data_IF_379905177454
#
_entry.id   IF_379905177454
#
_cell.length_a   1.000
_cell.length_b   1.000
_cell.length_c   1.000
_cell.angle_alpha   90.00
_cell.angle_beta   90.00
_cell.angle_gamma   90.00
#
_symmetry.space_group_name_H-M   'P 1'
#
loop_
_entity.id
_entity.type
_entity.pdbx_description
1 polymer ?
#
# COMPACT_ATOMS: atom_id res chain seq x y z
N UNK A 1 7.08 -25.28 7.11
CA UNK A 1 6.87 -24.67 8.15
C UNK A 1 7.96 -25.03 8.79
N UNK A 2 9.52 -24.66 8.94
CA UNK A 2 10.48 -24.37 10.95
C UNK A 2 9.67 -23.86 11.58
N UNK A 3 10.20 -23.86 12.81
CA UNK A 3 9.60 -22.68 13.68
C UNK A 3 10.74 -22.61 14.71
N UNK A 4 10.80 -21.37 14.90
CA UNK A 4 11.87 -20.53 15.44
C UNK A 4 11.39 -19.48 16.99
N UNK A 5 11.81 -19.62 17.53
CA UNK A 5 11.65 -18.89 19.45
C UNK A 5 12.45 -18.33 19.55
N UNK A 6 12.46 -16.94 19.55
CA UNK A 6 13.98 -15.81 19.57
C UNK A 6 14.53 -15.18 21.39
N UNK A 7 15.06 -14.42 21.42
CA UNK A 7 15.07 -14.08 22.94
C UNK A 7 14.24 -12.87 23.11
N UNK A 8 14.23 -12.65 24.63
CA UNK A 8 13.35 -11.45 25.13
C UNK A 8 14.58 -9.93 24.89
N UNK A 9 15.26 -10.16 23.98
CA UNK A 9 16.51 -9.14 24.30
C UNK A 9 16.66 -9.47 22.60
N UNK A 10 16.83 -7.43 22.34
CA UNK A 10 16.80 -6.88 20.46
C UNK A 10 17.53 -8.38 19.73
N UNK A 11 16.74 -8.93 18.85
CA UNK A 11 17.46 -9.93 17.79
C UNK A 11 17.34 -9.43 16.18
N UNK A 12 18.34 -10.53 15.68
CA UNK A 12 18.06 -10.16 14.23
C UNK A 12 18.25 -11.50 13.64
N UNK A 13 16.92 -11.77 12.89
CA UNK A 13 17.09 -13.27 12.47
C UNK A 13 16.22 -12.91 11.09
N UNK A 14 17.30 -13.78 10.18
CA UNK A 14 16.78 -14.06 8.93
C UNK A 14 16.29 -15.76 9.12
N UNK A 15 14.75 -16.03 8.06
CA UNK A 15 14.66 -17.23 7.96
C UNK A 15 15.02 -17.73 6.39
N UNK A 16 14.44 -19.28 6.36
CA UNK A 16 15.26 -19.78 5.05
C UNK A 16 14.47 -19.20 4.39
N UNK A 17 14.06 -20.18 2.63
CA UNK A 17 13.60 -20.66 1.91
C UNK A 17 12.41 -20.82 2.25
N UNK A 18 10.95 -20.52 2.02
CA UNK A 18 9.93 -21.39 2.33
C UNK A 18 9.07 -21.33 3.62
N UNK A 19 7.79 -21.65 4.02
CA UNK A 19 7.14 -20.75 4.94
C UNK A 19 7.84 -21.71 6.42
N UNK A 20 7.83 -19.97 7.24
CA UNK A 20 8.23 -20.11 8.77
C UNK A 20 7.38 -19.80 9.94
N UNK A 21 7.78 -19.94 10.50
CA UNK A 21 6.91 -19.54 12.43
C UNK A 21 8.17 -19.00 13.08
N UNK A 22 8.22 -17.63 13.05
CA UNK A 22 8.76 -16.78 14.17
C UNK A 22 8.42 -16.50 15.33
N UNK A 23 8.76 -16.23 16.37
CA UNK A 23 8.50 -15.39 17.84
C UNK A 23 9.71 -14.67 18.17
N UNK A 24 9.63 -13.17 17.92
CA UNK A 24 10.86 -12.27 18.73
C UNK A 24 10.65 -12.40 19.85
N UNK A 25 9.49 -12.24 20.70
CA UNK A 25 9.50 -11.96 21.97
C UNK A 25 9.53 -11.16 22.72
N UNK A 26 10.77 -10.33 22.82
CA UNK A 26 10.11 -9.17 23.10
C UNK A 26 12.46 -8.18 22.80
N UNK A 27 12.54 -6.90 23.20
CA UNK A 27 13.09 -6.43 22.79
C UNK A 27 12.76 -5.52 21.39
N UNK A 28 13.32 -4.97 20.62
CA UNK A 28 13.35 -4.46 18.93
C UNK A 28 14.14 -5.28 18.12
N UNK A 29 13.30 -6.14 17.48
CA UNK A 29 13.53 -7.01 17.03
C UNK A 29 13.71 -7.02 15.32
N UNK A 30 14.56 -7.13 14.32
CA UNK A 30 14.64 -6.87 13.01
C UNK A 30 14.78 -8.27 12.28
N UNK A 31 12.98 -8.60 11.61
CA UNK A 31 12.52 -10.29 11.02
C UNK A 31 12.63 -10.38 9.90
N UNK A 32 13.20 -11.04 9.16
CA UNK A 32 12.71 -11.65 7.67
C UNK A 32 12.10 -12.96 7.84
N UNK A 33 11.12 -13.07 7.34
CA UNK A 33 10.49 -14.28 7.16
C UNK A 33 11.11 -15.02 6.01
N UNK A 34 11.82 -14.54 5.34
CA UNK A 34 13.09 -15.24 4.38
C UNK A 34 14.49 -14.40 4.19
N UNK A 35 15.26 -15.31 3.15
CA UNK A 35 16.55 -14.89 2.92
C UNK A 35 16.81 -13.00 2.53
N UNK A 36 17.95 -12.18 3.83
CA UNK A 36 17.91 -10.85 3.47
C UNK A 36 18.43 -10.69 2.36
N UNK A 37 19.29 -11.15 1.36
CA UNK A 37 19.50 -10.20 0.34
C UNK A 37 19.76 -11.01 -0.97
N UNK A 38 19.05 -11.19 -1.83
CA UNK A 38 18.49 -11.98 -3.18
C UNK A 38 18.63 -11.07 -4.09
N UNK A 39 19.99 -11.13 -4.56
CA UNK A 39 20.32 -10.21 -5.91
C UNK A 39 20.25 -11.58 -6.85
N UNK A 40 19.34 -10.98 -7.91
CA UNK A 40 19.08 -11.86 -8.75
C UNK A 40 20.28 -11.64 -10.47
N UNK A 41 20.95 -12.61 -10.99
CA UNK A 41 22.13 -12.33 -12.16
C UNK A 41 21.30 -13.40 -13.26
N UNK A 42 20.70 -14.29 -13.40
CA UNK A 42 20.41 -15.46 -13.97
C UNK A 42 19.14 -15.14 -15.38
N UNK A 43 19.39 -15.66 -16.22
CA UNK A 43 18.25 -15.28 -17.35
C UNK A 43 17.55 -16.25 -17.40
N UNK A 44 15.78 -16.21 -17.39
CA UNK A 44 14.81 -17.16 -17.07
C UNK A 44 14.45 -18.03 -15.70
N UNK A 45 15.02 -17.11 -14.89
CA UNK A 45 14.50 -17.68 -13.17
C UNK A 45 13.00 -17.07 -12.73
N UNK A 46 12.58 -17.75 -12.25
CA UNK A 46 11.58 -17.68 -11.74
C UNK A 46 11.86 -18.01 -10.17
N UNK A 47 11.52 -16.89 -8.85
CA UNK A 47 11.30 -16.86 -7.48
C UNK A 47 10.21 -17.13 -6.48
N UNK A 48 9.75 -17.49 -5.77
CA UNK A 48 8.82 -17.71 -5.29
C UNK A 48 9.07 -17.93 -3.49
N UNK A 49 8.91 -16.89 -2.94
CA UNK A 49 9.40 -16.71 -1.28
C UNK A 49 8.02 -17.45 -0.54
N UNK A 50 7.89 -17.57 0.58
CA UNK A 50 7.49 -18.77 1.79
C UNK A 50 6.36 -17.78 2.20
N UNK A 51 5.22 -18.16 2.49
CA UNK A 51 3.82 -17.72 3.33
C UNK A 51 4.64 -18.10 4.84
N UNK A 52 4.90 -16.97 5.16
CA UNK A 52 5.54 -17.21 6.97
C UNK A 52 4.59 -16.11 7.47
N UNK A 53 5.22 -16.91 9.36
CA UNK A 53 4.38 -16.29 10.37
C UNK A 53 4.82 -15.65 11.21
N UNK A 54 5.10 -14.43 11.62
CA UNK A 54 6.15 -13.60 11.92
C UNK A 54 5.12 -12.79 13.48
N UNK A 55 5.81 -13.01 14.54
CA UNK A 55 5.53 -12.16 15.71
C UNK A 55 6.41 -11.48 16.32
N UNK A 56 6.32 -9.77 16.21
CA UNK A 56 7.42 -9.50 16.99
C UNK A 56 7.58 -9.34 18.28
N UNK A 57 6.84 -9.20 19.11
CA UNK A 57 6.60 -8.90 20.65
C UNK A 57 6.53 -8.05 21.13
N UNK A 58 7.10 -7.46 22.41
CA UNK A 58 7.32 -6.43 22.88
C UNK A 58 8.23 -6.05 22.64
N UNK A 59 8.33 -4.40 21.70
CA UNK A 59 9.55 -4.08 21.45
C UNK A 59 9.28 -3.11 20.03
N UNK A 60 10.14 -1.89 19.91
CA UNK A 60 9.83 -1.43 18.17
C UNK A 60 10.47 -2.33 17.64
N UNK A 61 9.60 -2.78 16.50
CA UNK A 61 9.98 -4.13 15.51
C UNK A 61 10.20 -3.92 14.49
N UNK A 62 11.11 -4.17 13.31
CA UNK A 62 10.91 -4.55 11.87
C UNK A 62 10.68 -5.56 11.49
N UNK A 63 9.26 -5.70 10.74
CA UNK A 63 9.18 -7.24 10.63
C UNK A 63 9.16 -7.19 8.64
N UNK A 64 9.54 -8.41 8.18
CA UNK A 64 9.61 -8.22 6.76
C UNK A 64 9.01 -10.03 6.71
N UNK A 65 8.05 -10.02 6.05
CA UNK A 65 7.43 -11.52 5.16
C UNK A 65 8.65 -11.84 4.09
N UNK A 66 9.26 -11.14 3.77
CA UNK A 66 10.05 -11.74 2.71
C UNK A 66 11.43 -11.07 3.01
N UNK A 67 12.14 -10.49 1.87
CA UNK A 67 13.78 -9.66 1.54
C UNK A 67 13.94 -8.77 1.89
N UNK A 68 14.86 -7.89 2.37
CA UNK A 68 15.94 -7.08 2.12
C UNK A 68 14.99 -5.86 1.16
N UNK A 69 16.11 -7.16 -0.14
CA UNK A 69 15.66 -6.07 -1.52
C UNK A 69 15.99 -7.02 -2.90
N UNK A 70 15.23 -6.75 -3.74
CA UNK A 70 14.42 -7.45 -4.52
C UNK A 70 15.15 -6.88 -6.13
N UNK A 71 16.46 -7.66 -6.21
CA UNK A 71 17.53 -6.56 -7.42
C UNK A 71 17.42 -7.12 -8.56
N UNK A 72 16.78 -6.99 -9.88
CA UNK A 72 17.14 -7.84 -11.36
C UNK A 72 18.36 -6.74 -11.46
N UNK A 73 19.64 -7.35 -12.18
CA UNK A 73 20.13 -7.03 -12.92
C UNK A 73 20.31 -7.62 -14.58
N UNK A 74 20.44 -6.69 -15.28
CA UNK A 74 20.87 -7.08 -16.81
C UNK A 74 20.53 -8.62 -17.17
N UNK A 75 19.29 -9.24 -17.42
CA UNK A 75 18.89 -9.95 -18.86
C UNK A 75 19.43 -9.62 -19.81
N UNK A 76 20.11 -10.59 -20.49
CA UNK A 76 20.52 -10.35 -22.06
C UNK A 76 19.25 -10.74 -23.00
N UNK A 77 18.53 -11.70 -22.49
CA UNK A 77 16.73 -12.21 -23.12
C UNK A 77 16.32 -13.14 -22.03
N UNK A 78 15.53 -13.27 -22.49
CA UNK A 78 14.44 -14.18 -21.23
C UNK A 78 13.52 -13.14 -20.06
N UNK A 79 12.05 -13.86 -20.08
CA UNK A 79 11.23 -13.54 -18.66
C UNK A 79 12.17 -13.67 -17.34
N UNK A 80 11.58 -12.98 -16.61
CA UNK A 80 12.13 -12.80 -15.27
C UNK A 80 10.88 -12.46 -14.36
N UNK A 81 10.69 -13.61 -13.33
CA UNK A 81 9.34 -12.73 -12.08
C UNK A 81 10.33 -13.25 -10.75
N UNK A 82 9.56 -12.93 -9.87
CA UNK A 82 9.65 -13.24 -8.44
C UNK A 82 8.29 -12.61 -7.78
N UNK A 83 7.59 -13.61 -6.58
CA UNK A 83 6.57 -13.77 -6.46
C UNK A 83 6.95 -13.69 -4.74
N UNK A 84 6.14 -12.53 -4.19
CA UNK A 84 6.12 -13.17 -2.18
C UNK A 84 5.49 -13.75 -2.03
N UNK A 85 5.45 -14.03 -0.79
CA UNK A 85 4.79 -15.05 0.12
C UNK A 85 3.72 -14.34 0.58
N UNK A 86 2.88 -15.31 0.82
CA UNK A 86 1.07 -14.46 1.61
C UNK A 86 1.45 -14.96 3.17
N UNK A 87 2.09 -13.95 3.91
CA UNK A 87 2.70 -13.56 4.89
C UNK A 87 1.66 -13.43 6.29
N UNK A 88 1.66 -13.72 6.78
CA UNK A 88 0.62 -13.38 8.46
C UNK A 88 1.85 -12.65 9.47
N UNK A 89 1.71 -11.32 9.30
CA UNK A 89 2.96 -10.52 10.32
C UNK A 89 2.19 -9.82 11.06
N UNK A 90 3.07 -9.64 12.84
CA UNK A 90 1.96 -9.07 13.88
C UNK A 90 3.70 -8.47 14.74
N UNK A 91 2.65 -7.48 14.68
CA UNK A 91 3.68 -6.01 15.16
C UNK A 91 3.60 -6.29 16.82
N UNK A 92 2.57 -6.53 17.56
CA UNK A 92 2.27 -7.15 19.00
C UNK A 92 2.10 -6.12 19.73
N UNK A 93 3.36 -5.14 20.36
CA UNK A 93 3.48 -4.16 21.48
C UNK A 93 4.66 -3.23 21.06
N UNK A 94 4.66 -1.46 20.72
CA UNK A 94 5.35 -1.19 20.59
C UNK A 94 4.90 0.03 18.82
N UNK A 95 6.01 0.86 19.19
CA UNK A 95 6.31 1.62 17.45
C UNK A 95 7.13 0.42 16.56
N UNK A 96 5.93 -0.08 15.84
CA UNK A 96 6.56 -0.89 14.64
C UNK A 96 6.88 -0.81 12.78
N UNK A 97 7.49 -1.44 12.50
CA UNK A 97 7.94 -1.30 10.93
C UNK A 97 7.39 -2.84 10.72
N UNK A 98 5.90 -2.83 10.07
CA UNK A 98 5.23 -3.98 9.36
C UNK A 98 5.68 -3.85 7.98
N UNK A 99 6.13 -4.77 6.79
CA UNK A 99 5.72 -4.87 5.74
C UNK A 99 5.85 -6.12 5.05
N UNK A 100 4.70 -6.67 4.25
CA UNK A 100 4.34 -7.96 3.97
C UNK A 100 5.53 -8.70 2.91
N UNK A 101 6.09 -8.13 2.07
CA UNK A 101 6.77 -8.90 1.67
C UNK A 101 8.08 -7.88 1.34
N UNK A 102 8.62 -7.10 0.23
CA UNK A 102 10.22 -5.99 -0.14
C UNK A 102 10.40 -4.97 0.63
N UNK A 103 11.05 -5.24 1.38
CA UNK A 103 11.92 -3.17 1.66
C UNK A 103 11.83 -2.79 0.84
N UNK A 104 12.64 -3.17 -0.23
CA UNK A 104 12.81 -2.63 -1.59
C UNK A 104 12.74 -3.14 -2.69
N UNK A 105 11.51 -3.07 -3.69
CA UNK A 105 11.90 -3.57 -4.75
C UNK A 105 12.00 -3.06 -6.09
N UNK A 106 13.44 -3.65 -7.07
CA UNK A 106 14.10 -2.57 -7.61
C UNK A 106 14.30 -3.62 -9.02
N UNK A 107 13.72 -3.11 -9.94
CA UNK A 107 14.33 -3.67 -11.39
C UNK A 107 15.02 -2.75 -12.04
N UNK A 108 16.21 -3.65 -12.55
CA UNK A 108 17.27 -2.24 -13.59
C UNK A 108 17.42 -3.25 -15.08
N UNK A 109 16.92 -2.42 -15.90
CA UNK A 109 17.43 -2.46 -17.09
C UNK A 109 17.36 -4.12 -18.29
N UNK A 110 16.78 -3.93 -19.71
CA UNK A 110 16.06 -4.89 -19.91
C UNK A 110 16.53 -5.07 -21.51
N UNK A 111 17.20 -6.58 -21.43
CA UNK A 111 16.94 -6.89 -23.01
C UNK A 111 15.78 -7.45 -23.24
N UNK A 112 15.54 -8.30 -23.89
CA UNK A 112 14.29 -8.29 -24.89
C UNK A 112 13.37 -9.00 -24.14
N UNK A 113 13.94 -9.49 -23.07
CA UNK A 113 12.14 -10.04 -21.75
C UNK A 113 12.08 -8.82 -21.54
N UNK A 114 10.66 -9.66 -20.46
CA UNK A 114 9.46 -8.78 -19.67
C UNK A 114 9.93 -9.58 -18.25
N UNK A 115 9.72 -8.62 -17.20
CA UNK A 115 10.22 -8.73 -15.88
C UNK A 115 8.71 -8.00 -14.73
N UNK A 116 8.73 -9.20 -13.94
CA UNK A 116 7.90 -9.35 -12.84
C UNK A 116 7.84 -9.51 -11.99
N UNK A 117 7.69 -8.61 -10.78
CA UNK A 117 7.75 -8.89 -9.68
C UNK A 117 6.11 -8.41 -8.63
N UNK A 118 5.91 -9.60 -8.00
CA UNK A 118 4.46 -9.90 -7.58
C UNK A 118 4.59 -9.69 -6.13
N UNK A 119 3.63 -8.90 -5.35
CA UNK A 119 3.35 -9.37 -4.20
C UNK A 119 2.49 -10.17 -3.41
N UNK A 120 2.87 -10.78 -2.46
CA UNK A 120 1.72 -11.96 -1.42
C UNK A 120 0.53 -11.16 -0.88
N UNK A 121 -0.74 -11.92 -0.58
CA UNK A 121 -1.45 -11.44 -0.69
C UNK A 121 -1.32 -11.57 1.06
N UNK A 122 -1.06 -10.27 1.74
CA UNK A 122 -0.81 -10.37 3.38
C UNK A 122 -1.86 -9.94 3.98
N UNK A 123 -1.63 -10.36 5.53
CA UNK A 123 -2.01 -10.09 6.88
C UNK A 123 -1.27 -9.41 7.84
N UNK A 124 -1.89 -8.04 7.73
CA UNK A 124 -0.27 -7.51 8.63
C UNK A 124 -1.57 -6.74 9.67
N UNK A 125 -0.62 -6.86 10.95
CA UNK A 125 -1.67 -6.32 12.16
C UNK A 125 -0.25 -5.36 13.14
N UNK A 126 -0.15 -4.29 13.44
CA UNK A 126 0.26 -3.49 14.01
C UNK A 126 -0.05 -4.04 15.72
N UNK A 127 -0.41 -3.35 16.14
CA UNK A 127 -0.96 -3.85 17.68
C UNK A 127 -1.24 -2.70 18.16
N UNK A 128 -0.69 -2.42 19.07
CA UNK A 128 -0.53 -1.48 20.34
C UNK A 128 0.98 -0.37 20.07
N UNK A 129 0.90 0.85 19.48
CA UNK A 129 1.80 1.81 19.08
C UNK A 129 1.39 2.67 18.14
N UNK A 130 2.30 3.37 17.61
CA UNK A 130 2.29 4.58 16.69
C UNK A 130 2.94 3.65 14.93
N UNK A 131 2.62 2.58 14.25
CA UNK A 131 3.04 1.65 13.80
C UNK A 131 2.83 1.96 12.29
N UNK A 132 4.44 1.60 11.41
CA UNK A 132 4.02 1.83 9.86
C UNK A 132 4.11 0.67 9.27
N UNK A 133 2.56 0.37 8.69
CA UNK A 133 2.76 -1.35 7.72
C UNK A 133 2.37 -0.67 6.51
N UNK A 134 2.90 -1.50 5.83
CA UNK A 134 3.37 -1.40 4.34
C UNK A 134 2.76 -2.84 3.83
N UNK A 135 1.68 -3.13 2.84
CA UNK A 135 1.36 -4.53 2.55
C UNK A 135 1.95 -4.97 1.68
N UNK A 136 2.64 -4.56 0.06
CA UNK A 136 4.02 -4.87 0.04
C UNK A 136 5.43 -4.29 -0.10
N UNK A 137 5.44 -3.19 -0.33
CA UNK A 137 6.65 -2.65 -0.33
C UNK A 137 6.96 -1.10 0.06
N UNK A 138 7.80 -0.62 0.86
CA UNK A 138 7.94 0.75 0.79
C UNK A 138 8.75 1.89 -0.29
N UNK A 139 9.30 0.82 -1.34
CA UNK A 139 9.82 1.40 -2.25
C UNK A 139 9.96 0.53 -3.67
N UNK A 140 8.62 0.57 -4.75
CA UNK A 140 8.97 -0.31 -5.67
C UNK A 140 8.91 0.70 -7.23
N UNK A 141 10.71 0.31 -7.28
CA UNK A 141 11.36 0.90 -8.42
C UNK A 141 11.79 0.29 -9.76
N UNK A 142 11.64 1.33 -10.67
CA UNK A 142 11.76 -0.07 -12.25
C UNK A 142 12.72 1.47 -13.09
N UNK A 143 14.03 1.02 -13.46
CA UNK A 143 14.90 1.46 -13.78
C UNK A 143 15.09 1.17 -15.35
N UNK A 144 14.67 1.88 -16.20
CA UNK A 144 15.20 1.93 -17.47
C UNK A 144 14.29 0.73 -18.31
N UNK A 145 12.78 0.88 -18.19
CA UNK A 145 11.65 -0.24 -18.21
C UNK A 145 12.09 -0.86 -19.80
N UNK A 146 11.63 -2.53 -20.09
CA UNK A 146 11.03 -2.63 -20.71
C UNK A 146 10.70 -2.12 -22.48
N UNK A 147 11.68 -2.50 -23.82
CA UNK A 147 11.32 -2.07 -24.69
C UNK A 147 10.16 -2.94 -25.44
N UNK A 148 9.32 -2.66 -26.15
CA UNK A 148 8.12 -3.38 -26.73
C UNK A 148 8.66 -4.19 -27.54
N UNK A 149 8.33 -5.81 -27.01
CA UNK A 149 7.13 -5.73 -26.30
C UNK A 149 7.20 -6.02 -24.83
N UNK A 150 8.55 -6.14 -24.29
CA UNK A 150 8.91 -6.40 -22.93
C UNK A 150 7.84 -4.95 -22.26
N UNK A 151 8.12 -6.05 -20.88
CA UNK A 151 7.16 -5.20 -20.30
C UNK A 151 7.88 -5.30 -18.70
N UNK A 152 7.99 -4.19 -17.88
CA UNK A 152 8.56 -4.06 -16.68
C UNK A 152 7.28 -3.99 -15.81
N UNK A 153 6.80 -5.50 -14.78
CA UNK A 153 5.42 -5.30 -13.83
C UNK A 153 5.44 -5.31 -12.38
N UNK A 154 4.88 -3.90 -11.61
CA UNK A 154 4.96 -4.56 -10.23
C UNK A 154 3.27 -4.93 -10.32
N UNK A 155 3.11 -6.15 -9.75
CA UNK A 155 1.61 -6.68 -9.28
C UNK A 155 1.78 -6.61 -7.79
N UNK A 156 1.02 -5.63 -6.78
CA UNK A 156 1.13 -5.71 -5.87
C UNK A 156 -0.38 -6.68 -5.40
N UNK A 157 -0.19 -7.04 -3.79
CA UNK A 157 -0.96 -8.12 -3.46
C UNK A 157 -2.29 -7.83 -2.70
N UNK A 158 -3.59 -8.58 -2.31
CA UNK A 158 -4.53 -7.21 -1.54
C UNK A 158 -4.70 -8.00 -0.46
N UNK A 159 -4.45 -6.92 -0.01
CA UNK A 159 -3.80 -6.90 2.09
C UNK A 159 -4.87 -6.83 2.87
N UNK A 160 -4.68 -7.52 4.18
CA UNK A 160 -5.57 -6.85 5.32
C UNK A 160 -4.60 -6.77 6.14
N UNK A 161 -4.92 -4.85 6.39
CA UNK A 161 -4.45 -4.74 7.52
C UNK A 161 -4.85 -3.73 8.02
N UNK A 162 -4.35 -4.09 9.52
CA UNK A 162 -5.33 -3.29 10.87
C UNK A 162 -4.27 -2.92 11.79
N UNK A 163 -3.88 -1.55 11.83
CA UNK A 163 -2.92 -0.56 12.80
C UNK A 163 -2.83 -1.19 13.97
N UNK A 164 -4.48 -0.81 14.92
CA UNK A 164 -4.91 -1.37 16.05
C UNK A 164 -4.69 -0.16 16.71
N UNK A 165 -3.73 0.02 17.64
CA UNK A 165 -3.88 1.44 18.73
C UNK A 165 -2.74 1.98 18.66
N UNK A 166 -3.18 3.49 18.68
CA UNK A 166 -1.95 4.68 17.94
C UNK A 166 -2.34 5.06 16.92
N UNK A 167 -1.70 6.05 16.64
CA UNK A 167 -1.51 7.04 15.64
C UNK A 167 -0.82 6.38 14.29
N UNK A 168 -1.36 5.70 13.78
CA UNK A 168 -0.38 4.36 12.62
C UNK A 168 -0.78 5.24 11.44
N UNK A 169 0.10 4.57 10.38
CA UNK A 169 0.75 5.10 8.85
C UNK A 169 0.56 3.83 8.21
N UNK A 170 -0.58 3.26 7.24
CA UNK A 170 -0.51 2.34 6.40
C UNK A 170 -1.29 2.86 5.13
N UNK A 171 -0.09 2.13 4.29
CA UNK A 171 -0.41 1.65 3.42
C UNK A 171 -0.84 0.50 2.33
N UNK A 172 -1.68 0.25 1.68
CA UNK A 172 -2.02 -1.05 1.30
C UNK A 172 -0.66 -1.64 0.35
N UNK A 173 -0.62 -0.66 -0.85
CA UNK A 173 0.58 -1.54 -1.54
C UNK A 173 1.45 -0.89 -1.41
N UNK A 174 2.74 -0.72 -2.34
CA UNK A 174 4.11 0.43 -2.51
C UNK A 174 3.77 2.11 -1.82
N UNK A 175 4.65 2.41 -1.10
CA UNK A 175 4.78 3.57 -0.41
C UNK A 175 5.44 4.59 -1.48
N UNK A 176 6.07 4.50 -2.45
CA UNK A 176 6.68 4.85 -3.08
C UNK A 176 6.82 4.33 -4.67
N UNK A 177 5.97 4.46 -5.88
CA UNK A 177 5.95 3.87 -6.83
C UNK A 177 6.64 4.43 -8.03
N UNK A 178 7.84 4.39 -8.14
CA UNK A 178 8.87 5.16 -9.04
C UNK A 178 9.39 4.48 -10.03
N UNK A 179 9.49 5.59 -11.20
CA UNK A 179 9.79 5.14 -12.64
C UNK A 179 10.84 5.79 -13.55
N UNK A 180 11.96 5.58 -13.82
CA UNK A 180 12.72 6.19 -15.07
C UNK A 180 13.37 5.99 -16.51
N UNK A 181 13.35 6.42 -16.86
CA UNK A 181 14.00 6.33 -18.39
C UNK A 181 15.18 6.94 -18.59
N UNK A 182 16.35 6.69 -18.94
CA UNK A 182 17.51 6.86 -19.44
C UNK A 182 17.20 8.35 -20.68
N UNK A 183 17.79 9.46 -20.34
CA UNK A 183 17.51 10.42 -21.32
C UNK A 183 18.28 9.41 -22.14
N UNK A 184 18.01 9.95 -24.02
CA UNK A 184 17.84 10.26 -25.07
C UNK A 184 18.59 8.73 -25.71
N UNK A 185 17.88 7.99 -25.35
CA UNK A 185 17.55 6.37 -26.16
C UNK A 185 16.79 6.28 -27.02
N UNK A 186 15.23 7.22 -27.84
CA UNK A 186 15.14 7.24 -28.98
C UNK A 186 13.78 6.11 -28.73
N UNK A 187 13.39 5.76 -27.93
CA UNK A 187 12.89 4.38 -27.58
C UNK A 187 11.45 4.73 -27.09
N UNK A 188 10.65 4.98 -27.55
CA UNK A 188 8.84 5.42 -27.27
C UNK A 188 8.01 4.33 -26.81
N UNK A 189 8.77 3.59 -26.94
CA UNK A 189 7.70 1.98 -26.59
C UNK A 189 8.03 1.34 -25.54
N UNK A 190 8.69 1.83 -24.20
CA UNK A 190 9.36 1.62 -22.94
C UNK A 190 7.63 1.28 -22.50
N UNK A 191 7.46 0.32 -21.52
CA UNK A 191 6.65 0.05 -20.39
C UNK A 191 6.56 -0.27 -19.26
N UNK A 192 6.47 0.48 -18.49
CA UNK A 192 6.16 0.37 -16.94
C UNK A 192 4.95 0.12 -16.62
N UNK A 193 4.74 -1.13 -15.41
CA UNK A 193 3.16 -0.54 -15.32
C UNK A 193 3.27 -0.99 -13.78
N UNK A 194 2.53 -0.48 -12.67
CA UNK A 194 2.31 -1.08 -11.17
C UNK A 194 0.90 -0.96 -11.43
N UNK A 195 0.75 -2.07 -10.95
CA UNK A 195 -0.90 -2.15 -10.68
C UNK A 195 -1.34 -2.57 -8.78
N UNK A 196 -1.79 -1.85 -8.40
CA UNK A 196 -2.31 -1.54 -6.89
C UNK A 196 -3.23 -2.85 -6.96
N UNK A 197 -3.41 -3.65 -5.54
CA UNK A 197 -4.67 -4.40 -5.46
C UNK A 197 -5.69 -3.72 -5.21
N UNK A 198 -6.74 -5.03 -4.11
CA UNK A 198 -7.52 -4.26 -3.48
C UNK A 198 -7.30 -4.84 -2.24
N UNK A 199 -7.76 -3.86 -1.23
CA UNK A 199 -6.84 -3.72 0.13
C UNK A 199 -8.28 -3.85 1.14
N UNK A 200 -8.04 -4.50 1.70
CA UNK A 200 -8.64 -4.24 3.55
C UNK A 200 -7.72 -3.56 4.63
N UNK A 201 -8.40 -2.04 5.06
CA UNK A 201 -7.32 -1.45 5.70
C UNK A 201 -8.10 -0.40 6.71
N UNK A 202 -7.50 -0.62 8.06
CA UNK A 202 -8.08 -0.59 9.79
C UNK A 202 -7.05 0.29 10.31
N UNK A 203 -7.12 1.76 10.22
CA UNK A 203 -6.47 2.30 11.38
C UNK A 203 -6.78 1.56 12.43
N UNK A 204 -7.71 1.91 13.01
CA UNK A 204 -8.12 1.50 14.82
C UNK A 204 -8.43 2.24 15.71
N UNK A 205 -7.59 2.62 16.65
CA UNK A 205 -7.86 3.61 17.57
C UNK A 205 -6.60 4.21 17.74
N UNK A 206 -6.79 6.05 17.25
CA UNK A 206 -6.05 6.76 16.95
C UNK A 206 -6.20 7.74 16.19
N UNK A 207 -5.29 8.98 15.70
CA UNK A 207 -5.14 9.41 14.79
C UNK A 207 -4.54 9.09 13.61
N UNK A 208 -5.03 8.41 12.52
CA UNK A 208 -3.88 7.31 11.43
C UNK A 208 -4.27 8.13 10.04
N UNK A 209 -3.13 7.94 9.32
CA UNK A 209 -3.28 7.89 7.74
C UNK A 209 -2.98 6.68 7.27
N UNK A 210 -4.11 6.48 6.36
CA UNK A 210 -4.36 5.18 6.01
C UNK A 210 -4.67 5.57 3.90
N UNK A 211 -4.08 4.97 3.58
CA UNK A 211 -3.92 4.70 1.97
C UNK A 211 -3.98 3.92 1.29
N UNK A 212 -4.72 3.48 0.13
CA UNK A 212 -4.83 3.10 -0.34
C UNK A 212 -3.88 1.96 -1.42
N UNK A 213 -3.47 2.67 -1.98
CA UNK A 213 -1.80 2.33 -2.68
C UNK A 213 -1.20 2.93 -2.26
N UNK A 214 -0.76 4.22 -3.21
CA UNK A 214 0.80 4.61 -4.01
C UNK A 214 0.82 5.62 -3.29
N UNK A 215 1.21 6.00 -1.62
CA UNK A 215 1.40 7.44 -0.79
C UNK A 215 2.23 8.18 -2.48
N UNK A 216 2.99 7.54 -3.09
CA UNK A 216 4.03 8.61 -3.99
C UNK A 216 3.98 7.93 -5.32
N UNK A 217 3.42 8.43 -6.49
CA UNK A 217 4.05 7.74 -8.13
C UNK A 217 4.91 8.80 -8.59
N UNK A 218 5.91 8.83 -8.86
CA UNK A 218 6.79 9.36 -9.11
C UNK A 218 7.73 8.99 -10.70
N UNK A 219 7.13 9.74 -11.95
CA UNK A 219 7.83 9.30 -13.05
C UNK A 219 8.85 10.19 -13.58
N UNK A 220 10.11 10.00 -14.26
CA UNK A 220 11.44 10.92 -14.68
C UNK A 220 10.71 10.72 -16.12
N UNK A 221 10.46 11.74 -16.98
CA UNK A 221 10.41 11.81 -18.32
C UNK A 221 11.38 12.44 -19.51
N UNK A 222 11.67 11.35 -20.03
CA UNK A 222 12.01 11.55 -21.84
C UNK A 222 10.88 11.00 -22.49
N UNK A 223 10.93 11.74 -23.74
CA UNK A 223 10.25 11.54 -25.39
C UNK A 223 9.66 10.38 -24.94
N UNK A 224 8.55 10.35 -24.94
CA UNK A 224 7.45 8.71 -25.79
C UNK A 224 7.09 8.05 -24.25
N UNK A 225 7.87 8.06 -22.97
CA UNK A 225 7.49 7.16 -22.55
C UNK A 225 6.60 7.22 -21.41
N UNK A 226 5.84 6.85 -21.42
CA UNK A 226 4.41 6.50 -20.30
C UNK A 226 3.84 5.11 -19.72
N UNK A 227 4.11 5.30 -18.51
CA UNK A 227 3.94 4.28 -17.03
C UNK A 227 2.90 4.23 -16.93
N UNK A 228 2.33 3.25 -16.94
CA UNK A 228 0.83 2.87 -16.59
C UNK A 228 1.41 2.66 -15.03
N UNK A 229 -0.28 3.24 -14.15
CA UNK A 229 -0.22 2.94 -12.53
C UNK A 229 -1.78 2.81 -12.57
N UNK A 230 -2.29 1.59 -12.29
CA UNK A 230 -3.57 1.23 -11.89
C UNK A 230 -3.74 1.14 -10.32
N UNK A 231 -4.60 1.90 -9.13
CA UNK A 231 -4.94 1.44 -8.24
C UNK A 231 -6.12 0.33 -8.57
N UNK A 232 -6.34 0.20 -7.21
CA UNK A 232 -7.23 -1.00 -7.02
C UNK A 232 -8.37 -0.74 -6.52
N UNK A 233 -9.07 -1.24 -5.71
CA UNK A 233 -10.61 -0.67 -5.57
C UNK A 233 -10.90 -1.21 -3.86
N UNK A 234 -10.38 0.04 -3.17
CA UNK A 234 -10.14 -0.39 -1.31
C UNK A 234 -11.65 -0.36 -0.69
N UNK A 235 -11.16 -0.60 0.23
CA UNK A 235 -11.91 -0.31 1.44
C UNK A 235 -11.56 -0.15 2.88
N UNK A 236 -11.78 0.84 3.18
CA UNK A 236 -11.29 1.69 4.30
C UNK A 236 -11.62 2.34 5.21
N UNK A 237 -11.26 1.65 6.39
CA UNK A 237 -12.06 2.19 8.09
C UNK A 237 -10.96 2.98 9.12
N UNK A 238 -11.09 4.35 8.86
CA UNK A 238 -10.44 5.08 9.90
C UNK A 238 -10.01 4.49 11.22
N UNK A 239 -11.33 4.45 11.83
CA UNK A 239 -11.60 3.78 12.94
C UNK A 239 -12.01 4.92 14.14
N UNK A 240 -11.18 5.01 15.21
CA UNK A 240 -11.42 6.29 16.16
C UNK A 240 -10.87 7.18 16.02
N UNK A 241 -11.14 8.19 15.98
CA UNK A 241 -10.02 9.23 16.01
C UNK A 241 -10.24 10.34 14.69
N UNK A 242 -8.81 11.53 14.62
CA UNK A 242 -8.88 12.32 13.76
C UNK A 242 -8.47 11.86 12.14
N UNK A 243 -8.96 10.94 11.22
CA UNK A 243 -8.58 10.54 10.75
C UNK A 243 -7.73 11.10 9.32
N UNK A 244 -6.77 10.94 8.74
CA UNK A 244 -6.59 10.91 7.49
C UNK A 244 -6.32 9.69 6.20
N UNK A 245 -7.80 10.13 5.36
CA UNK A 245 -7.98 8.55 4.61
C UNK A 245 -7.43 9.15 2.68
N UNK A 246 -6.71 8.46 2.17
CA UNK A 246 -6.60 8.20 0.88
C UNK A 246 -7.17 7.04 -0.41
N UNK A 247 -7.78 6.77 -1.05
CA UNK A 247 -8.60 5.75 -1.56
C UNK A 247 -7.34 5.54 -2.62
N UNK A 248 -6.36 6.39 -3.18
CA UNK A 248 -5.22 5.41 -3.73
C UNK A 248 -3.93 6.34 -3.68
N UNK A 249 -3.48 8.00 -3.88
CA UNK A 249 -2.42 8.06 -4.13
C UNK A 249 -2.29 9.61 -3.39
N UNK A 250 -1.26 9.87 -2.31
CA UNK A 250 -1.16 11.19 -1.71
C UNK A 250 -0.44 12.40 -2.96
N UNK A 251 0.27 11.98 -3.61
CA UNK A 251 1.10 13.01 -4.59
C UNK A 251 1.39 12.16 -6.14
N UNK A 252 0.91 12.82 -6.96
CA UNK A 252 1.89 12.68 -8.12
C UNK A 252 2.09 13.48 -8.70
N UNK A 253 3.35 13.28 -9.05
CA UNK A 253 4.73 13.95 -9.71
C UNK A 253 5.19 13.80 -11.12
N UNK A 254 4.83 14.49 -12.19
CA UNK A 254 5.42 14.37 -13.35
C UNK A 254 5.47 15.34 -13.71
N UNK A 255 7.43 15.44 -13.34
CA UNK A 255 8.44 16.54 -13.65
C UNK A 255 8.39 16.73 -15.06
N UNK A 256 8.05 17.56 -15.90
CA UNK A 256 7.91 18.38 -17.65
C UNK A 256 6.68 19.14 -17.63
N UNK A 257 7.24 20.05 -18.37
CA UNK A 257 6.22 21.23 -18.89
C UNK A 257 5.67 20.68 -20.28
N UNK A 258 4.44 19.65 -20.15
CA UNK A 258 3.77 19.33 -21.38
C UNK A 258 2.83 18.63 -20.78
N UNK A 259 2.05 18.47 -21.63
CA UNK A 259 0.61 16.90 -21.12
C UNK A 259 1.54 16.24 -22.32
N UNK A 260 2.69 15.30 -21.36
CA UNK A 260 2.90 14.09 -21.73
C UNK A 260 2.37 12.83 -20.83
N UNK A 261 1.73 12.65 -20.73
CA UNK A 261 0.91 11.13 -20.93
C UNK A 261 1.35 10.06 -19.72
N UNK A 262 1.40 10.62 -18.32
CA UNK A 262 1.17 9.55 -17.48
C UNK A 262 -0.47 8.71 -17.29
N UNK A 263 -0.77 7.61 -17.79
CA UNK A 263 -1.66 7.05 -17.26
C UNK A 263 -2.00 6.33 -16.03
N UNK A 264 -2.33 6.93 -14.84
CA UNK A 264 -2.92 6.93 -13.88
C UNK A 264 -4.81 6.21 -13.76
N UNK A 265 -4.93 5.40 -13.05
CA UNK A 265 -6.20 5.27 -13.04
C UNK A 265 -6.48 4.89 -11.66
N UNK A 266 -7.17 5.21 -10.91
CA UNK A 266 -7.29 5.17 -9.64
C UNK A 266 -8.28 4.38 -9.43
N UNK A 267 -8.86 4.25 -8.36
CA UNK A 267 -9.87 3.10 -7.23
C UNK A 267 -11.24 3.27 -7.20
N UNK A 268 -11.76 2.59 -7.00
CA UNK A 268 -13.36 2.78 -7.21
C UNK A 268 -13.62 2.54 -5.63
N UNK A 269 -13.11 3.55 -4.20
CA UNK A 269 -13.35 3.09 -3.39
C UNK A 269 -14.02 2.97 -2.32
N UNK A 270 -14.11 2.43 -0.97
CA UNK A 270 -15.32 2.26 -0.29
C UNK A 270 -14.48 2.73 1.24
N UNK A 271 -15.17 4.17 1.77
CA UNK A 271 -14.86 4.01 2.68
C UNK A 271 -16.14 4.50 3.83
N UNK A 272 -15.63 2.95 5.06
CA UNK A 272 -17.01 3.03 5.81
C UNK A 272 -16.51 3.51 7.46
N UNK A 273 -17.75 3.79 7.85
CA UNK A 273 -18.02 5.05 8.96
C UNK A 273 -18.82 4.72 9.90
N UNK A 274 -18.56 4.26 11.21
CA UNK A 274 -19.30 3.77 12.07
C UNK A 274 -19.62 4.40 13.29
N UNK A 275 -20.35 4.90 14.28
CA UNK A 275 -20.82 5.57 15.73
C UNK A 275 -18.83 5.18 16.01
N UNK A 276 -18.88 6.39 16.79
CA UNK A 276 -17.47 6.97 17.24
C UNK A 276 -15.98 6.70 16.06
N UNK A 277 -16.40 6.70 15.17
CA UNK A 277 -15.49 7.38 14.14
C UNK A 277 -14.56 8.05 14.23
N UNK A 278 -14.97 9.75 14.95
CA UNK A 278 -14.10 10.79 14.88
C UNK A 278 -14.51 11.95 13.88
N UNK A 279 -13.31 12.38 13.33
CA UNK A 279 -13.48 14.23 13.06
C UNK A 279 -12.23 13.51 11.13
N UNK A 280 -12.49 13.00 10.79
CA UNK A 280 -11.58 12.34 9.49
C UNK A 280 -11.63 13.23 8.27
N UNK A 281 -11.09 13.09 7.50
CA UNK A 281 -10.83 13.61 6.49
C UNK A 281 -10.67 12.93 4.93
N UNK A 282 -11.04 12.81 4.29
CA UNK A 282 -11.20 12.19 2.83
C UNK A 282 -10.42 12.94 1.70
N UNK A 283 -9.11 12.88 1.58
CA UNK A 283 -8.63 13.83 0.46
C UNK A 283 -8.78 13.27 -0.99
N UNK A 284 -9.05 12.68 -1.58
CA UNK A 284 -9.27 12.68 -2.90
C UNK A 284 -10.90 11.48 -3.33
N UNK A 285 -11.64 11.28 -2.46
CA UNK A 285 -13.03 10.89 -3.02
C UNK A 285 -13.70 11.28 -4.14
N UNK A 286 -14.11 10.47 -5.27
CA UNK A 286 -14.45 10.53 -6.59
C UNK A 286 -15.95 10.52 -6.99
N UNK A 287 -16.55 11.70 -6.74
CA UNK A 287 -18.04 11.32 -7.38
C UNK A 287 -18.23 10.55 -8.18
N UNK A 288 -19.82 9.32 -7.72
CA UNK A 288 -19.88 8.90 -8.87
C UNK A 288 -19.31 7.22 -8.90
N UNK A 289 -17.87 7.59 -8.74
CA UNK A 289 -17.12 6.43 -8.36
C UNK A 289 -17.41 5.72 -7.22
N UNK A 290 -16.46 6.48 -6.15
CA UNK A 290 -15.96 6.02 -4.86
C UNK A 290 -17.71 6.17 -3.84
N UNK A 291 -17.27 5.29 -2.92
CA UNK A 291 -18.63 4.78 -1.68
C UNK A 291 -17.92 5.53 -0.37
N UNK A 292 -19.33 5.61 0.53
CA UNK A 292 -19.52 5.89 1.87
C UNK A 292 -20.06 5.24 2.42
N UNK A 293 -19.82 4.32 2.97
CA UNK A 293 -20.53 3.06 3.25
C UNK A 293 -20.93 3.80 5.30
N UNK A 294 -21.90 4.20 5.05
CA UNK A 294 -22.98 4.39 6.32
C UNK A 294 -23.94 3.65 7.05
N UNK A 295 -24.11 2.33 6.26
CA UNK A 295 -24.60 1.15 6.88
C UNK A 295 -24.17 0.74 8.53
N UNK A 296 -23.38 1.25 9.08
CA UNK A 296 -22.92 1.34 10.57
C UNK A 296 -23.44 1.89 11.33
N UNK A 297 -24.66 3.26 10.62
CA UNK A 297 -24.77 3.54 11.77
C UNK A 297 -26.65 3.52 11.59
N UNK A 298 -26.97 2.25 10.70
CA UNK A 298 -27.99 2.20 10.25
C UNK A 298 -28.81 3.33 9.20
N UNK A 299 -28.18 4.05 9.26
CA UNK A 299 -28.90 5.16 8.13
C UNK A 299 -29.53 4.69 6.80
N UNK A 300 -31.37 4.61 6.78
CA UNK A 300 -31.81 4.79 5.58
C UNK A 300 -31.50 5.67 4.24
N UNK A 301 -31.20 6.77 4.20
CA UNK A 301 -30.86 7.86 3.59
C UNK A 301 -30.02 9.03 3.74
N UNK A 302 -30.10 9.78 2.59
CA UNK A 302 -29.10 11.07 2.97
C UNK A 302 -29.81 12.38 3.93
N UNK A 303 -31.63 11.95 4.28
CA UNK A 303 -32.00 12.37 5.04
C UNK A 303 -31.87 12.87 6.39
N UNK A 304 -30.94 11.24 6.77
CA UNK A 304 -30.99 10.96 8.51
C UNK A 304 -29.16 11.26 8.99
N UNK A 305 -28.51 12.38 8.08
CA UNK A 305 -27.18 12.90 8.23
C UNK A 305 -27.04 14.32 7.32
N UNK A 306 -26.27 15.51 8.44
CA UNK A 306 -26.44 16.77 7.38
C UNK A 306 -24.93 17.07 6.46
N UNK A 307 -25.46 17.41 5.08
CA UNK A 307 -24.35 17.56 4.28
C UNK A 307 -24.24 19.15 4.02
N UNK A 308 -22.81 19.49 4.18
CA UNK A 308 -22.26 21.33 4.11
C UNK A 308 -21.58 21.52 3.33
N UNK A 309 -21.78 22.31 2.43
CA UNK A 309 -20.80 22.37 1.07
C UNK A 309 -19.90 24.40 1.82
N UNK A 310 -18.77 24.13 2.02
CA UNK A 310 -18.00 25.37 2.26
C UNK A 310 -16.75 25.55 1.05
N UNK A 311 -16.72 26.28 0.53
CA UNK A 311 -16.03 26.69 -0.40
C UNK A 311 -16.02 25.44 -1.59
N UNK A 312 -15.00 25.13 -1.48
CA UNK A 312 -14.78 23.57 -2.20
C UNK A 312 -15.01 22.20 -1.80
N UNK A 313 -15.07 22.10 -0.28
CA UNK A 313 -15.20 21.16 0.41
C UNK A 313 -16.97 20.82 0.74
N UNK A 314 -16.89 19.73 1.51
CA UNK A 314 -17.78 19.10 1.52
C UNK A 314 -17.82 18.44 2.66
N UNK A 315 -18.95 18.53 3.97
CA UNK A 315 -18.67 17.94 4.94
C UNK A 315 -19.76 17.50 5.37
N UNK A 316 -19.58 15.83 6.18
CA UNK A 316 -20.83 15.16 6.45
C UNK A 316 -20.72 15.11 7.81
N UNK A 317 -21.62 15.31 8.76
CA UNK A 317 -22.15 16.08 9.98
C UNK A 317 -23.19 14.35 10.22
N UNK A 318 -22.63 13.49 10.67
CA UNK A 318 -23.55 11.60 11.18
C UNK A 318 -24.07 11.89 12.24
N UNK A 319 -23.83 13.04 13.56
CA UNK A 319 -24.33 12.81 14.96
C UNK A 319 -25.46 13.87 14.85
N UNK A 320 -25.48 14.89 13.79
CA UNK A 320 -26.67 16.01 14.31
C UNK A 320 -26.48 16.83 15.33
N UNK A 321 -25.28 17.29 15.30
CA UNK A 321 -24.55 18.67 16.07
C UNK A 321 -24.73 18.64 17.31
N UNK A 322 -24.44 17.05 17.91
CA UNK A 322 -24.56 16.93 19.82
C UNK A 322 -22.89 16.19 19.57
N UNK A 323 -22.16 17.66 19.87
CA UNK A 323 -20.45 17.63 19.88
C UNK A 323 -19.81 16.70 18.95
N UNK A 324 -19.83 17.01 18.03
CA UNK A 324 -18.71 16.24 16.59
C UNK A 324 -18.04 15.50 16.97
N UNK A 325 -19.04 14.18 17.64
CA UNK A 325 -18.12 12.64 17.30
C UNK A 325 -17.90 12.18 16.24
N UNK A 326 -18.78 12.12 15.46
CA UNK A 326 -18.36 11.68 13.78
C UNK A 326 -18.88 12.09 12.37
N UNK A 327 -18.05 12.87 12.01
CA UNK A 327 -18.24 14.10 11.01
C UNK A 327 -16.83 13.93 10.46
N UNK A 328 -16.84 13.79 8.74
CA UNK A 328 -16.19 13.44 7.62
C UNK A 328 -15.73 14.99 6.63
N UNK A 329 -14.86 15.15 6.50
CA UNK A 329 -14.02 16.35 5.39
C UNK A 329 -13.77 15.72 4.39
N UNK A 330 -14.78 16.17 3.32
CA UNK A 330 -14.26 15.77 1.83
C UNK A 330 -13.58 16.87 0.93
N UNK A 331 -12.26 17.13 1.32
CA UNK A 331 -11.37 18.31 0.99
C UNK A 331 -12.24 18.28 -0.52
N UNK A 332 -11.89 19.44 -1.72
CA UNK A 332 -11.84 19.46 -2.71
C UNK A 332 -13.38 18.87 -3.45
N UNK A 333 -13.97 18.31 -2.50
CA UNK A 333 -15.59 17.55 -3.09
C UNK A 333 -16.66 18.14 -3.12
N UNK A 334 -17.28 18.35 -4.05
CA UNK A 334 -18.71 19.11 -4.30
C UNK A 334 -19.58 17.82 -5.06
N UNK A 335 -20.91 18.11 -4.98
CA UNK A 335 -22.22 17.82 -5.52
C UNK A 335 -22.14 16.26 -5.27
N UNK A 336 -21.96 15.48 -4.19
CA UNK A 336 -22.44 14.38 -3.48
C UNK A 336 -23.86 14.22 -3.86
N UNK A 337 -24.12 12.88 -4.40
CA UNK A 337 -25.11 12.29 -4.35
C UNK A 337 -25.51 10.63 -3.50
N UNK A 338 -26.94 10.17 -3.38
CA UNK A 338 -27.11 8.88 -3.10
C UNK A 338 -26.61 8.19 -3.50
N UNK A 339 -26.05 8.00 -4.83
CA UNK A 339 -25.52 6.99 -5.39
C UNK A 339 -23.96 6.81 -4.84
N UNK A 340 -23.54 8.08 -4.02
CA UNK A 340 -22.23 7.69 -3.70
C UNK A 340 -22.19 7.47 -2.24
N UNK A 341 -23.13 6.68 -1.49
CA UNK A 341 -23.31 6.08 -0.38
C UNK A 341 -23.58 4.61 -0.07
N UNK A 342 -23.24 3.84 0.66
CA UNK A 342 -23.53 2.61 1.19
C UNK A 342 -25.24 3.05 2.07
N UNK A 343 -25.86 2.27 2.39
CA UNK A 343 -27.14 2.43 3.39
C UNK A 343 -27.22 1.17 3.71
N UNK A 344 -28.39 1.04 5.15
CA UNK A 344 -28.36 -0.11 5.78
C UNK A 344 -30.03 -1.04 5.13
#
# INVERSE_FOLDING_TARGET
TSTVTLTAAADSYAAGMGNELVYGLGGGDNLWGDVVDFVHQHVGDTVTFGSDVLYGGDGNDIIRGDTLKMHYYYPWSGNQSATGGDDALFGETGDDIVIGDFENAIMFYDGAGSQAITGGDDILRGGAGNDALYGDTPLAQIFWPGVAPSTSTFTFGADDIDGGAGNDYIVGDAHEANTSNAANTGFASRHAVFNGANDLLRGGDGDDTVIGDFNKVTAFQNWGYKPVYNAGDDIIEGGAGADNLYGDWVSTLASGSGTWGLTAATGADTFVFATGSGLDTIHDFEVGKDKIDVSGYGFTSMADFTVTVTGTDTTLDFDGGAAHVDEVLLVNVLGVTVDDFVFA
#
